data_IF_943022687344
#
_entry.id   IF_943022687344
#
_cell.length_a   1.000
_cell.length_b   1.000
_cell.length_c   1.000
_cell.angle_alpha   90.00
_cell.angle_beta   90.00
_cell.angle_gamma   90.00
#
_symmetry.space_group_name_H-M   'P 1'
#
loop_
_entity.id
_entity.type
_entity.pdbx_description
1 polymer ?
#
# COMPACT_ATOMS: atom_id res chain seq x y z
N UNK A 1 -2.00 -18.97 -8.45
CA UNK A 1 -1.80 -18.05 -7.34
C UNK A 1 -3.17 -17.65 -6.92
N UNK A 2 -3.69 -17.97 -6.04
CA UNK A 2 -5.04 -17.42 -5.41
C UNK A 2 -5.21 -16.26 -4.40
N UNK A 3 -5.69 -15.30 -3.90
CA UNK A 3 -6.30 -14.45 -2.63
C UNK A 3 -6.73 -15.77 -1.62
N UNK A 4 -6.01 -15.29 -0.78
CA UNK A 4 -6.80 -15.98 0.94
C UNK A 4 -7.47 -14.89 1.80
N UNK A 5 -7.04 -13.90 1.75
CA UNK A 5 -7.10 -12.32 2.82
C UNK A 5 -7.08 -11.21 2.15
N UNK A 6 -8.30 -10.30 2.32
CA UNK A 6 -7.67 -9.08 2.05
C UNK A 6 -7.67 -7.93 3.45
N UNK A 7 -6.26 -7.80 3.31
CA UNK A 7 -5.86 -7.07 4.87
C UNK A 7 -6.66 -5.77 5.15
N UNK A 8 -6.42 -5.26 6.17
CA UNK A 8 -7.48 -4.03 6.95
C UNK A 8 -6.57 -2.45 6.29
N UNK A 9 -7.72 -1.96 6.19
CA UNK A 9 -7.23 -0.61 5.43
C UNK A 9 -7.52 0.48 6.65
N UNK A 10 -7.04 1.80 6.84
CA UNK A 10 -7.30 3.06 7.47
C UNK A 10 -8.40 3.72 7.32
N UNK A 11 -8.74 4.71 7.32
CA UNK A 11 -9.58 5.81 6.65
C UNK A 11 -8.56 6.95 5.78
N UNK A 12 -7.63 7.60 6.84
CA UNK A 12 -6.94 8.48 6.21
C UNK A 12 -5.40 8.73 5.82
N UNK A 13 -4.93 7.11 5.89
CA UNK A 13 -3.63 6.84 5.28
C UNK A 13 -3.79 7.24 4.19
N UNK A 14 -2.41 7.58 3.53
CA UNK A 14 -2.22 8.15 2.61
C UNK A 14 -2.06 7.14 1.51
N UNK A 15 -1.47 6.01 1.68
CA UNK A 15 -1.59 4.96 1.06
C UNK A 15 -2.68 3.75 0.97
N UNK A 16 -3.05 3.33 1.97
CA UNK A 16 -4.06 2.44 2.19
C UNK A 16 -5.14 3.36 2.45
N UNK A 17 -5.47 4.25 2.68
CA UNK A 17 -6.82 5.16 3.04
C UNK A 17 -7.79 5.42 2.47
N UNK A 18 -8.82 4.59 2.34
CA UNK A 18 -9.89 4.35 1.65
C UNK A 18 -10.94 5.78 0.91
N UNK A 19 -10.55 6.70 2.76
CA UNK A 19 -11.15 8.02 2.51
C UNK A 19 -10.69 9.54 2.10
N UNK A 20 -9.24 8.69 1.83
CA UNK A 20 -8.33 10.11 1.73
C UNK A 20 -8.30 10.48 0.48
N UNK A 21 -9.45 11.73 0.20
CA UNK A 21 -9.27 12.07 -1.23
C UNK A 21 -8.29 12.28 -2.01
N UNK A 22 -6.89 12.42 -1.78
CA UNK A 22 -5.47 12.88 -2.26
C UNK A 22 -4.63 11.77 -1.72
N UNK A 23 -5.55 10.66 -1.74
CA UNK A 23 -4.09 9.50 -1.26
C UNK A 23 -4.41 8.16 -2.65
N UNK A 24 -3.43 7.25 -2.41
CA UNK A 24 -3.42 6.29 -3.52
C UNK A 24 -4.74 5.36 -3.02
N UNK A 25 -5.36 5.18 -1.98
CA UNK A 25 -6.41 4.36 -1.70
C UNK A 25 -6.31 2.73 -2.02
N UNK A 26 -4.90 2.23 -1.52
CA UNK A 26 -5.01 1.48 -2.33
C UNK A 26 -5.28 0.19 -1.32
N UNK A 27 -5.67 -0.99 -1.74
CA UNK A 27 -6.48 -2.09 -1.58
C UNK A 27 -5.01 -3.23 -0.97
N UNK A 28 -5.17 -3.62 -0.25
CA UNK A 28 -4.14 -4.97 0.19
C UNK A 28 -4.42 -6.41 0.13
N UNK A 29 -4.17 -7.53 -0.39
CA UNK A 29 -4.29 -8.98 -0.43
C UNK A 29 -3.08 -9.87 0.10
N UNK A 30 -3.70 -10.56 0.54
CA UNK A 30 -2.59 -11.77 1.48
C UNK A 30 -2.97 -13.15 0.03
N UNK A 31 -1.99 -13.67 -0.27
CA UNK A 31 -1.73 -14.92 -1.14
C UNK A 31 -1.48 -16.32 -0.25
N UNK A 32 -1.56 -17.10 -1.31
CA UNK A 32 -1.21 -18.43 -1.06
C UNK A 32 0.12 -18.65 -0.31
N UNK A 33 1.02 -18.31 -0.90
CA UNK A 33 2.36 -18.22 -0.86
C UNK A 33 3.25 -17.04 0.27
N UNK A 34 2.06 -16.37 0.82
CA UNK A 34 2.43 -15.40 1.79
C UNK A 34 2.95 -13.83 1.23
N UNK A 35 2.72 -13.89 0.20
CA UNK A 35 3.11 -12.86 -1.06
C UNK A 35 1.79 -11.89 -0.49
N UNK A 36 2.08 -10.25 -0.90
CA UNK A 36 1.46 -9.51 -0.58
C UNK A 36 1.15 -8.46 -1.65
N UNK A 37 -0.06 -8.18 -2.42
CA UNK A 37 -0.34 -7.44 -3.48
C UNK A 37 -1.33 -6.29 -3.43
N UNK A 38 -1.32 -5.67 -4.67
CA UNK A 38 -2.08 -4.35 -4.41
C UNK A 38 -2.35 -3.95 -6.00
N UNK A 39 -3.66 -3.28 -5.99
CA UNK A 39 -4.00 -2.97 -7.73
C UNK A 39 -4.22 -1.63 -7.18
N UNK A 40 -3.55 -0.68 -7.89
CA UNK A 40 -3.37 0.67 -7.87
C UNK A 40 -3.52 1.05 -9.33
N UNK A 41 -4.29 2.23 -9.46
CA UNK A 41 -4.27 3.09 -10.31
C UNK A 41 -4.10 4.73 -9.61
N UNK A 42 -3.05 5.31 -10.13
CA UNK A 42 -2.53 6.77 -9.78
C UNK A 42 -3.07 7.56 -10.62
N UNK A 43 -3.80 8.50 -10.28
CA UNK A 43 -4.89 9.27 -10.40
C UNK A 43 -3.61 10.80 -10.96
N UNK A 44 -4.07 11.71 -11.25
CA UNK A 44 -3.73 12.91 -11.82
C UNK A 44 -2.79 14.01 -10.59
N UNK A 45 -3.38 13.48 -9.51
CA UNK A 45 -2.53 14.37 -8.09
C UNK A 45 -1.72 13.45 -7.68
N UNK A 46 -1.17 12.05 -8.34
CA UNK A 46 -0.15 11.83 -7.47
C UNK A 46 0.96 11.87 -8.89
N UNK A 47 1.04 12.70 -9.79
CA UNK A 47 1.91 13.10 -11.00
C UNK A 47 3.02 13.86 -10.51
N UNK A 48 4.62 13.56 -11.11
CA UNK A 48 5.15 14.31 -11.07
C UNK A 48 5.60 15.07 -12.58
N UNK A 49 6.09 14.68 -13.33
CA UNK A 49 6.35 15.10 -14.61
C UNK A 49 4.79 14.65 -15.39
N UNK A 50 4.60 15.27 -16.45
CA UNK A 50 3.37 14.94 -17.28
C UNK A 50 3.74 13.27 -17.77
N UNK A 51 2.33 12.87 -17.00
CA UNK A 51 1.86 11.44 -17.40
C UNK A 51 2.90 10.19 -16.28
N UNK A 52 3.49 10.51 -15.41
CA UNK A 52 4.63 10.28 -14.52
C UNK A 52 3.88 9.75 -13.26
N UNK A 53 4.37 9.19 -12.58
CA UNK A 53 4.29 9.02 -11.05
C UNK A 53 5.11 9.69 -9.96
N UNK A 54 5.42 10.53 -9.05
CA UNK A 54 5.96 11.03 -8.31
C UNK A 54 6.58 10.17 -7.55
N UNK A 55 8.66 9.62 -7.47
CA UNK A 55 8.77 9.09 -6.97
C UNK A 55 8.76 8.88 -5.58
N UNK A 56 8.69 9.78 -4.80
CA UNK A 56 8.51 9.83 -3.35
C UNK A 56 7.12 9.07 -3.33
N UNK A 57 5.92 8.83 -4.21
CA UNK A 57 4.82 8.34 -3.46
C UNK A 57 4.97 6.76 -4.05
N UNK A 58 5.61 6.41 -5.06
CA UNK A 58 5.99 5.04 -5.55
C UNK A 58 7.17 4.49 -3.98
N UNK A 59 7.76 5.39 -3.44
CA UNK A 59 8.44 4.81 -2.30
C UNK A 59 7.42 4.59 -1.18
N UNK A 60 6.79 5.66 -0.93
CA UNK A 60 5.76 5.25 0.05
C UNK A 60 4.43 4.39 -0.12
N UNK A 61 4.63 3.85 -1.21
CA UNK A 61 3.90 2.69 -1.80
C UNK A 61 4.84 1.28 -1.30
N UNK A 62 5.95 1.41 -1.72
CA UNK A 62 6.74 0.25 -1.18
C UNK A 62 7.01 0.09 0.47
N UNK A 63 7.25 1.17 0.83
CA UNK A 63 7.33 0.81 2.50
C UNK A 63 6.20 0.38 3.13
N UNK A 64 4.71 1.16 2.60
CA UNK A 64 3.83 0.20 3.22
C UNK A 64 3.08 -1.47 2.35
N UNK A 65 3.89 -2.02 1.57
CA UNK A 65 3.99 -2.93 1.13
C UNK A 65 4.79 -3.60 1.73
N UNK A 66 5.74 -3.19 2.82
CA UNK A 66 6.94 -4.02 2.74
C UNK A 66 6.45 -4.21 4.87
N UNK A 67 5.73 -3.16 5.11
CA UNK A 67 5.56 -3.62 6.23
C UNK A 67 4.18 -4.83 6.33
N UNK A 68 3.48 -4.03 5.07
CA UNK A 68 2.13 -5.09 4.96
C UNK A 68 2.40 -6.79 4.98
N UNK A 69 3.45 -7.04 4.14
CA UNK A 69 4.44 -7.95 3.87
C UNK A 69 4.63 -8.80 5.03
N UNK A 70 5.82 -8.38 6.25
CA UNK A 70 5.74 -8.45 7.31
C UNK A 70 4.28 -8.71 8.06
N UNK A 71 3.40 -7.94 7.93
CA UNK A 71 2.05 -8.98 8.55
C UNK A 71 1.36 -10.48 8.61
N UNK A 72 1.69 -11.22 7.20
CA UNK A 72 1.47 -12.01 6.39
C UNK A 72 2.25 -13.32 7.62
N UNK A 73 3.17 -12.24 8.17
CA UNK A 73 4.24 -13.98 9.26
C UNK A 73 3.65 -13.00 10.58
N UNK A 74 3.86 -11.91 10.83
CA UNK A 74 3.66 -11.41 12.11
C UNK A 74 2.62 -10.49 12.07
N UNK A 75 1.12 -10.33 12.75
CA UNK A 75 -0.07 -9.84 12.09
C UNK A 75 0.02 -7.92 12.98
N UNK A 76 0.41 -8.44 13.95
CA UNK A 76 1.03 -7.56 15.52
C UNK A 76 2.17 -6.97 15.25
N UNK A 77 3.54 -6.71 14.27
CA UNK A 77 4.09 -6.07 14.56
C UNK A 77 4.15 -4.83 13.58
N UNK A 78 5.13 -4.04 14.14
CA UNK A 78 4.83 -2.42 13.84
C UNK A 78 5.87 -2.83 12.63
N UNK A 79 5.97 -2.17 11.77
CA UNK A 79 7.05 -1.95 10.64
C UNK A 79 6.86 -0.08 10.65
N UNK A 80 7.98 0.56 10.99
CA UNK A 80 7.82 1.92 11.09
C UNK A 80 9.64 2.36 10.66
N UNK A 81 9.34 3.18 9.38
CA UNK A 81 11.16 3.58 8.72
C UNK A 81 11.18 4.87 10.38
N UNK A 82 12.47 3.86 10.86
CA UNK A 82 13.56 4.91 11.73
C UNK A 82 14.48 6.15 10.89
N UNK A 83 14.63 7.30 11.62
CA UNK A 83 15.40 8.48 10.96
C UNK A 83 16.96 7.72 11.70
#
# INVERSE_FOLDING_TARGET
>A
MKVTKKQFNTRKCFICGMENERGVKAPFYEMEDKSVVSYVTFDELHQSYPGRVHGGIISAMLDEVAGRALWTLEPEAWAVPVR
#
